data_IF_428386598998
#
_entry.id   IF_428386598998
#
_cell.length_a   1.000
_cell.length_b   1.000
_cell.length_c   1.000
_cell.angle_alpha   90.00
_cell.angle_beta   90.00
_cell.angle_gamma   90.00
#
_symmetry.space_group_name_H-M   'P 1'
#
loop_
_entity.id
_entity.type
_entity.pdbx_description
1 polymer ?
#
# COMPACT_ATOMS: atom_id res chain seq x y z
N UNK A 1 23.63 -2.33 -0.50
CA UNK A 1 22.96 -0.88 -0.69
C UNK A 1 23.68 -0.34 -2.34
N UNK A 2 23.36 -1.20 -3.49
CA UNK A 2 24.06 -1.22 -4.74
C UNK A 2 23.29 0.40 -5.34
N UNK A 3 23.55 1.59 -5.74
CA UNK A 3 23.26 2.61 -6.33
C UNK A 3 22.33 2.58 -7.75
N UNK A 4 21.17 2.35 -7.82
CA UNK A 4 20.24 2.35 -9.57
C UNK A 4 20.33 4.06 -9.12
N UNK A 5 21.54 4.23 -10.12
CA UNK A 5 21.68 6.17 -9.98
C UNK A 5 21.53 6.53 -10.77
N UNK A 6 20.08 6.30 -11.52
CA UNK A 6 19.79 6.98 -12.93
C UNK A 6 18.08 7.51 -12.97
N UNK A 7 17.10 6.97 -11.80
CA UNK A 7 16.27 7.26 -11.87
C UNK A 7 15.29 8.15 -10.32
N UNK A 8 14.92 9.51 -11.02
CA UNK A 8 14.86 10.24 -10.02
C UNK A 8 13.68 9.60 -8.83
N UNK A 9 14.12 9.35 -7.37
CA UNK A 9 13.72 8.90 -6.52
C UNK A 9 12.65 10.42 -5.73
N UNK A 10 11.72 9.72 -5.59
CA UNK A 10 10.86 11.34 -4.93
C UNK A 10 11.15 11.16 -3.42
N UNK A 11 11.69 11.93 -2.97
CA UNK A 11 12.19 11.51 -0.97
C UNK A 11 10.53 11.93 -0.14
N UNK A 12 10.19 13.24 -1.09
CA UNK A 12 8.96 13.49 -0.21
C UNK A 12 7.61 12.87 -0.40
N UNK A 13 7.56 12.41 -1.50
CA UNK A 13 6.43 11.09 -1.64
C UNK A 13 6.87 10.09 -0.63
N UNK A 14 7.69 9.53 -0.67
CA UNK A 14 8.34 8.43 0.33
C UNK A 14 8.29 8.59 1.57
N UNK A 15 8.36 10.04 1.64
CA UNK A 15 8.18 10.38 3.17
C UNK A 15 6.43 10.44 3.63
N UNK A 16 5.42 11.03 2.87
CA UNK A 16 4.79 10.71 2.97
C UNK A 16 3.61 9.22 2.99
N UNK A 17 4.34 8.32 1.83
CA UNK A 17 4.23 7.28 1.82
C UNK A 17 4.49 6.61 3.12
N UNK A 18 5.14 6.82 4.42
CA UNK A 18 5.78 6.43 5.50
C UNK A 18 4.88 6.99 6.78
N UNK A 19 4.86 8.61 6.55
CA UNK A 19 3.60 8.87 7.53
C UNK A 19 2.21 8.19 7.53
N UNK A 20 1.95 8.46 5.84
CA UNK A 20 0.37 7.82 6.04
C UNK A 20 0.11 6.54 6.09
N UNK A 21 1.10 5.92 6.10
CA UNK A 21 1.30 4.34 6.55
C UNK A 21 1.02 4.14 8.76
N UNK A 22 1.97 4.93 9.46
CA UNK A 22 1.88 5.70 10.61
C UNK A 22 -0.04 5.55 10.75
N UNK A 23 -0.15 6.82 9.56
CA UNK A 23 -1.67 7.11 10.31
C UNK A 23 -2.75 5.76 10.27
N UNK A 24 -2.37 4.94 8.91
CA UNK A 24 -3.29 3.62 9.15
C UNK A 24 -3.00 2.62 10.09
N UNK A 25 -2.15 2.28 10.76
CA UNK A 25 -1.39 1.80 12.07
C UNK A 25 -2.58 2.24 13.07
N UNK A 26 -2.60 3.91 13.50
CA UNK A 26 -3.16 4.27 14.48
C UNK A 26 -4.68 4.48 14.28
N UNK A 27 -4.92 4.01 12.94
CA UNK A 27 -6.38 4.26 13.09
C UNK A 27 -6.93 2.60 13.21
N UNK A 28 -6.03 1.49 13.34
CA UNK A 28 -6.53 0.21 13.31
C UNK A 28 -6.67 0.34 15.22
N UNK A 29 -5.19 0.61 15.90
CA UNK A 29 -4.84 0.43 16.85
C UNK A 29 -5.90 0.99 17.31
N UNK A 30 -6.11 2.61 17.30
CA UNK A 30 -6.80 3.49 18.25
C UNK A 30 -7.81 4.48 17.55
N UNK A 31 -8.77 3.77 17.12
CA UNK A 31 -9.47 4.83 15.96
C UNK A 31 -9.75 6.21 16.45
N UNK A 32 -10.04 6.40 17.44
CA UNK A 32 -10.44 7.64 17.77
C UNK A 32 -9.21 8.92 17.67
N UNK A 33 -7.87 8.12 17.34
CA UNK A 33 -7.08 9.06 17.44
C UNK A 33 -6.52 9.61 16.34
N UNK A 34 -7.15 8.24 15.22
CA UNK A 34 -6.96 8.42 13.41
C UNK A 34 -8.15 8.30 12.98
N UNK A 35 -9.36 8.77 13.26
CA UNK A 35 -10.72 8.27 12.49
C UNK A 35 -10.75 8.31 11.29
N UNK A 36 -9.78 9.13 10.42
CA UNK A 36 -9.91 9.33 8.76
C UNK A 36 -9.27 8.84 8.34
N UNK A 37 -7.82 8.08 8.69
CA UNK A 37 -6.75 7.29 8.21
C UNK A 37 -6.92 6.44 7.27
N UNK A 38 -7.91 5.81 7.43
CA UNK A 38 -8.80 4.54 6.29
C UNK A 38 -8.67 5.41 5.07
N UNK A 39 -8.87 6.56 4.74
CA UNK A 39 -8.86 7.51 3.77
C UNK A 39 -7.03 7.72 3.25
N UNK A 40 -5.79 6.71 3.60
CA UNK A 40 -4.74 6.78 3.43
C UNK A 40 -4.53 5.59 1.95
N UNK A 41 -5.65 4.87 1.85
CA UNK A 41 -5.42 3.95 1.06
C UNK A 41 -5.75 4.83 -0.51
N UNK A 42 -6.42 5.78 -0.48
CA UNK A 42 -6.46 6.35 -1.32
C UNK A 42 -5.30 7.10 -2.04
N UNK A 43 -4.64 7.68 -1.14
CA UNK A 43 -3.23 8.09 -1.78
C UNK A 43 -2.39 7.32 -1.99
N UNK A 44 -2.39 6.01 -1.13
CA UNK A 44 -1.82 4.65 -1.76
C UNK A 44 -1.65 4.47 -2.92
N UNK A 45 -3.29 4.38 -3.64
CA UNK A 45 -3.38 3.63 -5.07
C UNK A 45 -3.01 4.82 -6.21
N UNK A 46 -3.29 6.30 -5.73
CA UNK A 46 -3.26 7.33 -6.74
C UNK A 46 -1.39 7.37 -6.78
N UNK A 47 -0.49 7.02 -5.50
CA UNK A 47 0.98 6.78 -5.72
C UNK A 47 1.56 5.86 -6.48
N UNK A 48 0.59 4.85 -6.17
CA UNK A 48 0.64 3.39 -6.82
C UNK A 48 0.49 3.68 -8.57
N UNK A 49 -0.91 4.18 -9.03
CA UNK A 49 -0.75 4.30 -10.58
C UNK A 49 0.61 5.06 -11.18
N UNK A 50 0.85 6.08 -10.58
CA UNK A 50 2.05 7.08 -10.48
C UNK A 50 3.11 6.13 -10.79
N UNK A 51 3.47 5.73 -9.73
CA UNK A 51 5.38 5.11 -9.84
C UNK A 51 4.84 4.13 -10.59
N UNK A 52 4.01 3.37 -10.75
CA UNK A 52 3.74 2.36 -12.00
C UNK A 52 3.90 2.55 -12.92
N UNK A 53 3.31 3.45 -13.42
CA UNK A 53 3.45 4.07 -14.66
C UNK A 53 4.83 4.60 -15.81
N UNK A 54 5.50 5.56 -13.80
CA UNK A 54 6.72 5.80 -14.43
C UNK A 54 7.86 4.97 -14.56
N UNK A 55 7.62 3.84 -13.44
CA UNK A 55 8.85 2.57 -13.49
C UNK A 55 8.15 1.66 -14.45
N UNK A 56 7.43 1.51 -15.24
CA UNK A 56 7.16 0.38 -15.92
C UNK A 56 6.53 1.06 -17.35
N UNK A 57 6.05 1.91 -17.32
CA UNK A 57 5.34 2.55 -18.66
C UNK A 57 5.98 2.07 -19.88
N UNK A 58 7.69 2.65 -20.00
CA UNK A 58 7.92 2.62 -20.96
C UNK A 58 9.06 1.33 -21.53
N UNK A 59 8.83 0.17 -20.34
CA UNK A 59 9.59 -0.83 -20.39
C UNK A 59 8.41 -1.92 -20.72
N UNK A 60 7.15 -1.95 -20.48
CA UNK A 60 6.55 -2.68 -21.67
C UNK A 60 5.96 -1.95 -22.77
N UNK A 61 6.10 -0.94 -23.21
CA UNK A 61 6.07 -0.27 -24.55
C UNK A 61 7.26 -0.97 -24.99
N UNK A 62 8.57 -1.02 -24.68
CA UNK A 62 9.73 -1.30 -25.00
C UNK A 62 9.81 -3.15 -25.43
N UNK A 63 8.95 -3.88 -25.06
CA UNK A 63 9.01 -5.30 -25.05
C UNK A 63 8.88 -6.13 -23.73
N UNK A 64 9.15 -5.40 -22.59
CA UNK A 64 9.01 -6.29 -21.30
C UNK A 64 7.55 -6.75 -21.40
N UNK A 65 7.58 -8.31 -20.98
CA UNK A 65 6.12 -9.19 -21.06
C UNK A 65 5.07 -9.02 -19.80
N UNK A 66 4.11 -8.98 -20.16
CA UNK A 66 3.24 -8.90 -18.71
C UNK A 66 3.86 -9.76 -18.00
N UNK A 67 4.05 -11.27 -18.23
CA UNK A 67 4.55 -12.09 -16.96
C UNK A 67 5.57 -11.63 -15.89
N UNK A 68 6.51 -10.96 -16.83
CA UNK A 68 8.26 -10.83 -16.24
C UNK A 68 7.40 -9.42 -15.27
N UNK A 69 6.91 -8.57 -15.98
CA UNK A 69 6.33 -7.40 -15.06
C UNK A 69 5.26 -7.84 -13.65
N UNK A 70 4.68 -8.59 -13.75
CA UNK A 70 3.62 -9.51 -12.67
C UNK A 70 4.46 -10.66 -11.92
N UNK A 71 5.83 -11.23 -12.13
CA UNK A 71 6.81 -11.86 -11.83
C UNK A 71 7.53 -10.96 -10.76
N UNK A 72 7.80 -9.65 -11.20
CA UNK A 72 8.42 -8.56 -10.21
C UNK A 72 8.18 -7.78 -9.40
N UNK A 73 6.08 -7.86 -9.50
CA UNK A 73 5.42 -7.15 -8.45
C UNK A 73 5.22 -7.99 -7.52
N UNK A 74 4.81 -9.06 -8.13
CA UNK A 74 4.94 -10.25 -6.67
C UNK A 74 5.76 -10.89 -6.17
N UNK A 75 7.11 -10.68 -6.33
CA UNK A 75 8.59 -11.19 -5.77
C UNK A 75 8.87 -10.04 -4.85
N UNK A 76 8.33 -8.42 -5.12
CA UNK A 76 8.68 -7.85 -4.25
C UNK A 76 7.71 -7.93 -2.88
N UNK A 77 6.44 -8.00 -3.09
CA UNK A 77 4.77 -7.76 -2.31
C UNK A 77 4.73 -9.38 -1.60
N UNK A 78 4.96 -10.40 -2.00
CA UNK A 78 4.39 -11.52 -1.34
C UNK A 78 5.47 -11.79 -0.23
N UNK A 79 7.04 -11.69 0.09
CA UNK A 79 7.39 -11.84 1.45
C UNK A 79 6.59 -11.07 2.37
N UNK A 80 6.61 -10.41 2.50
CA UNK A 80 6.39 -9.05 3.62
C UNK A 80 4.79 -9.52 3.80
N UNK A 81 4.00 -9.63 2.74
CA UNK A 81 2.20 -9.95 3.08
C UNK A 81 2.68 -11.65 3.63
N UNK A 82 3.28 -12.26 3.01
CA UNK A 82 3.31 -13.80 4.12
C UNK A 82 3.94 -13.59 5.34
N UNK A 83 4.87 -12.79 5.66
CA UNK A 83 5.27 -12.43 7.24
C UNK A 83 3.92 -11.74 7.83
N UNK A 84 3.64 -10.73 7.87
CA UNK A 84 1.87 -9.88 8.17
C UNK A 84 0.81 -11.47 7.85
N UNK A 85 0.68 -12.34 7.37
CA UNK A 85 -0.29 -13.46 7.69
C UNK A 85 0.19 -13.79 8.25
N UNK A 86 1.16 -14.38 8.94
CA UNK A 86 1.94 -15.48 9.88
C UNK A 86 1.56 -15.02 11.05
N UNK A 87 1.50 -13.83 11.17
CA UNK A 87 1.73 -13.12 12.31
C UNK A 87 -0.10 -12.59 12.47
N UNK A 88 -1.12 -12.72 11.60
CA UNK A 88 -2.31 -12.37 11.98
C UNK A 88 -2.85 -14.74 12.16
N UNK A 89 -2.12 -15.61 11.48
CA UNK A 89 -2.21 -16.94 11.79
C UNK A 89 -2.27 -17.04 13.40
N UNK A 90 -1.10 -16.80 13.87
CA UNK A 90 -0.34 -16.62 15.08
C UNK A 90 -1.64 -16.14 15.81
N UNK A 91 -2.06 -15.31 15.77
CA UNK A 91 -3.19 -14.45 16.37
C UNK A 91 -4.41 -14.98 16.78
N UNK A 92 -4.46 -15.37 15.52
CA UNK A 92 -5.45 -16.41 14.87
C UNK A 92 -6.00 -17.58 15.88
N UNK A 93 -4.42 -18.31 15.54
CA UNK A 93 -4.43 -19.67 16.52
C UNK A 93 -4.75 -19.66 18.43
N UNK A 94 -3.96 -18.21 18.44
CA UNK A 94 -4.11 -18.31 20.07
C UNK A 94 -5.89 -17.83 20.69
N UNK A 95 -6.23 -17.70 19.57
CA UNK A 95 -8.13 -17.57 20.06
C UNK A 95 -9.25 -18.31 19.32
N UNK A 96 -8.44 -19.19 18.84
CA UNK A 96 -9.18 -20.13 17.79
C UNK A 96 -10.86 -20.63 18.21
N UNK A 97 -10.36 -21.32 19.39
CA UNK A 97 -11.92 -22.23 20.21
C UNK A 97 -12.50 -20.60 20.57
N UNK A 98 -12.26 -19.43 20.58
CA UNK A 98 -13.01 -18.28 21.23
C UNK A 98 -13.80 -17.64 20.21
N UNK A 99 -13.25 -17.81 19.10
CA UNK A 99 -13.09 -17.18 17.67
C UNK A 99 -14.44 -17.96 17.00
N UNK A 100 -14.91 -18.96 17.36
CA UNK A 100 -15.83 -19.94 16.58
C UNK A 100 -15.59 -20.19 15.21
N UNK A 101 -14.36 -20.00 15.24
CA UNK A 101 -14.48 -20.46 13.37
C UNK A 101 -14.23 -21.50 13.03
N UNK A 102 -15.09 -22.40 12.06
CA UNK A 102 -14.82 -23.49 11.84
C UNK A 102 -13.54 -24.23 11.21
N UNK A 103 -13.23 -25.41 11.31
CA UNK A 103 -11.98 -26.25 10.68
C UNK A 103 -11.53 -25.79 9.13
N UNK A 104 -13.00 -26.00 8.62
CA UNK A 104 -12.95 -25.68 6.86
C UNK A 104 -12.45 -24.37 6.47
N UNK A 105 -13.18 -23.16 7.43
CA UNK A 105 -12.99 -21.89 7.07
C UNK A 105 -11.58 -21.56 7.74
N UNK A 106 -10.72 -22.09 7.91
CA UNK A 106 -9.31 -21.64 8.33
C UNK A 106 -8.35 -22.20 7.44
N UNK A 107 -8.78 -23.83 7.17
CA UNK A 107 -8.32 -24.87 5.91
C UNK A 107 -8.16 -23.26 4.46
N UNK A 108 -9.52 -23.07 4.73
CA UNK A 108 -9.53 -22.49 3.34
C UNK A 108 -8.91 -20.79 3.20
N UNK A 109 -8.83 -20.50 4.58
CA UNK A 109 -8.37 -18.90 4.66
C UNK A 109 -6.56 -19.06 4.31
N UNK A 110 -6.07 -20.16 5.21
CA UNK A 110 -4.73 -20.82 4.73
C UNK A 110 -4.13 -20.67 3.75
N UNK A 111 -5.06 -21.65 2.78
CA UNK A 111 -4.85 -22.20 1.50
C UNK A 111 -5.00 -20.92 0.31
N UNK A 112 -5.87 -20.05 0.29
CA UNK A 112 -5.79 -18.65 -0.34
C UNK A 112 -5.02 -18.23 0.45
N UNK A 113 -4.53 -17.88 1.36
CA UNK A 113 -3.79 -16.47 2.22
C UNK A 113 -2.22 -17.25 1.25
N UNK A 114 -1.78 -18.37 0.80
CA UNK A 114 -0.63 -19.04 0.85
C UNK A 114 -0.18 -18.46 -0.93
N UNK A 115 -1.37 -18.61 -1.47
CA UNK A 115 -1.60 -17.96 -3.11
C UNK A 115 -2.10 -16.49 -3.15
N UNK A 116 -2.15 -15.55 -1.94
CA UNK A 116 -2.35 -14.31 -1.90
C UNK A 116 -3.67 -14.13 -2.88
N UNK A 117 -4.88 -15.25 -2.35
CA UNK A 117 -5.97 -14.35 -3.38
C UNK A 117 -7.13 -14.36 -1.96
N UNK A 118 -8.39 -13.74 -2.09
CA UNK A 118 -9.22 -13.69 -1.18
C UNK A 118 -9.69 -15.14 -0.82
N UNK A 119 -10.34 -15.18 0.69
CA UNK A 119 -10.74 -16.13 1.43
C UNK A 119 -12.26 -15.91 0.58
N UNK A 120 -11.91 -17.77 0.47
CA UNK A 120 -13.95 -17.73 -0.17
C UNK A 120 -14.69 -17.66 1.10
N UNK A 121 -14.75 -17.10 2.28
CA UNK A 121 -15.41 -17.07 3.52
C UNK A 121 -16.74 -16.94 3.41
N UNK A 122 -17.50 -16.73 2.23
CA UNK A 122 -18.73 -16.68 1.72
C UNK A 122 -19.65 -18.39 1.66
N UNK A 123 -18.28 -18.73 1.44
CA UNK A 123 -19.18 -20.34 1.10
C UNK A 123 -18.63 -21.14 2.37
N UNK A 124 -17.90 -20.65 3.75
CA UNK A 124 -17.49 -21.39 4.77
C UNK A 124 -18.45 -20.68 6.39
N UNK A 125 -18.87 -19.69 5.83
CA UNK A 125 -20.13 -18.33 6.92
C UNK A 125 -20.86 -18.75 6.48
N UNK A 126 -21.67 -18.01 7.56
CA UNK A 126 -23.39 -17.85 7.50
C UNK A 126 -23.82 -16.74 6.72
N UNK A 127 -24.52 -16.53 6.10
CA UNK A 127 -25.07 -14.93 5.52
C UNK A 127 -25.39 -14.36 6.25
N UNK A 128 -25.27 -14.25 8.03
CA UNK A 128 -25.21 -13.13 8.86
C UNK A 128 -24.14 -12.99 9.52
N UNK A 129 -22.76 -13.21 8.70
CA UNK A 129 -21.25 -13.19 8.94
C UNK A 129 -20.83 -12.08 8.17
N UNK A 130 -19.83 -11.61 8.71
CA UNK A 130 -19.13 -10.87 8.10
C UNK A 130 -17.81 -11.67 7.01
N UNK A 131 -17.91 -11.38 5.60
CA UNK A 131 -16.71 -11.98 5.41
C UNK A 131 -15.68 -10.93 4.35
N UNK A 132 -14.69 -11.02 5.39
CA UNK A 132 -13.46 -10.57 5.11
C UNK A 132 -12.54 -11.72 4.07
N UNK A 133 -12.06 -9.91 3.08
CA UNK A 133 -11.40 -10.77 2.01
C UNK A 133 -10.07 -11.79 2.57
N UNK A 134 -9.71 -10.73 3.60
CA UNK A 134 -7.98 -11.77 3.67
C UNK A 134 -7.71 -11.97 5.64
N UNK A 135 -8.67 -12.90 6.15
CA UNK A 135 -9.43 -12.82 7.51
C UNK A 135 -7.53 -12.91 8.28
N UNK A 136 -6.74 -13.74 8.05
CA UNK A 136 -5.07 -13.54 8.45
C UNK A 136 -4.24 -12.42 8.04
N UNK A 137 -5.02 -11.37 7.46
CA UNK A 137 -4.17 -10.45 6.93
C UNK A 137 -5.42 -8.72 6.44
N UNK A 138 -5.71 -8.60 7.24
CA UNK A 138 -6.86 -7.40 6.87
C UNK A 138 -5.90 -6.40 5.70
N UNK A 139 -4.55 -6.04 5.94
CA UNK A 139 -5.06 -5.03 5.19
C UNK A 139 -4.75 -5.80 3.46
N UNK A 140 -4.30 -6.67 3.99
CA UNK A 140 -4.16 -7.31 1.94
C UNK A 140 -5.29 -7.02 0.90
N UNK A 141 -6.17 -6.86 1.61
CA UNK A 141 -7.45 -6.37 0.49
C UNK A 141 -6.95 -4.96 -0.53
N UNK A 142 -6.29 -4.16 0.21
CA UNK A 142 -5.86 -3.34 -0.73
C UNK A 142 -4.51 -3.73 -1.12
N UNK A 143 -3.65 -4.65 -1.32
CA UNK A 143 -2.83 -5.42 -2.01
C UNK A 143 -3.24 -5.68 -3.18
N UNK A 144 -4.36 -6.59 -3.62
CA UNK A 144 -4.74 -7.42 -3.98
C UNK A 144 -5.77 -6.65 -5.27
N UNK A 145 -6.27 -5.68 -4.62
CA UNK A 145 -6.81 -4.73 -5.54
C UNK A 145 -5.92 -3.76 -6.34
N UNK A 146 -4.46 -3.38 -5.98
CA UNK A 146 -3.45 -3.04 -6.54
C UNK A 146 -2.77 -4.05 -7.74
N UNK A 147 -2.68 -5.21 -7.36
CA UNK A 147 -2.73 -6.27 -8.13
C UNK A 147 -3.29 -6.86 -9.10
N UNK A 148 -4.17 -6.56 -8.95
CA UNK A 148 -5.57 -6.11 -10.18
C UNK A 148 -5.43 -4.73 -11.22
N UNK A 149 -5.42 -3.84 -10.38
CA UNK A 149 -4.78 -2.57 -11.06
C UNK A 149 -3.40 -3.15 -11.86
N UNK A 150 -2.62 -3.43 -11.62
CA UNK A 150 -1.42 -3.62 -12.07
C UNK A 150 -1.63 -4.85 -13.12
N UNK A 151 -2.13 -5.73 -12.71
CA UNK A 151 -2.65 -6.94 -14.54
C UNK A 151 -3.00 -5.80 -15.25
N UNK A 152 -4.37 -5.14 -15.52
CA UNK A 152 -4.96 -4.72 -16.10
C UNK A 152 -3.90 -3.32 -16.87
N UNK A 153 -3.59 -2.93 -16.00
CA UNK A 153 -2.60 -2.06 -16.22
C UNK A 153 -1.05 -2.29 -17.08
N UNK A 154 -1.05 -3.67 -17.34
CA UNK A 154 -0.06 -4.69 -18.34
C UNK A 154 -0.49 -4.91 -19.09
N UNK A 155 -2.09 -5.20 -18.97
CA UNK A 155 -2.63 -5.59 -20.14
C UNK A 155 -3.19 -4.60 -21.23
N UNK A 156 -3.36 -3.16 -20.75
CA UNK A 156 -4.08 -2.15 -21.64
C UNK A 156 -3.73 -0.44 -21.07
N UNK A 157 -3.73 -0.33 -19.68
CA UNK A 157 -3.84 1.09 -19.54
C UNK A 157 -2.64 1.55 -19.86
N UNK A 158 -1.83 1.40 -19.63
CA UNK A 158 -0.16 1.78 -20.29
C UNK A 158 0.09 2.23 -21.60
N UNK A 159 -1.40 1.61 -22.67
CA UNK A 159 -0.95 2.01 -24.05
C UNK A 159 -2.18 2.89 -24.14
N UNK A 160 -3.50 3.13 -23.52
CA UNK A 160 -4.43 3.76 -23.74
C UNK A 160 -4.26 5.52 -23.67
N UNK A 161 -4.48 6.24 -24.27
CA UNK A 161 -4.33 7.72 -24.70
C UNK A 161 -5.16 8.35 -22.75
N UNK A 162 -4.48 9.80 -22.35
CA UNK A 162 -4.42 10.14 -21.68
C UNK A 162 -6.56 10.36 -21.62
N UNK A 163 -6.95 10.85 -22.75
CA UNK A 163 -8.24 10.91 -22.62
C UNK A 163 -9.33 9.86 -22.18
N UNK A 164 -9.05 8.57 -22.45
CA UNK A 164 -9.28 7.35 -22.25
C UNK A 164 -9.23 7.09 -20.77
N UNK A 165 -7.92 7.24 -20.13
CA UNK A 165 -7.51 7.33 -18.71
C UNK A 165 -8.50 8.12 -18.48
N UNK A 166 -9.19 9.47 -18.33
CA UNK A 166 -9.69 10.61 -17.67
C UNK A 166 -11.33 9.79 -17.68
N UNK A 167 -11.35 8.90 -19.11
CA UNK A 167 -13.12 8.41 -19.30
C UNK A 167 -13.13 7.50 -17.88
N UNK A 168 -12.41 6.57 -17.87
CA UNK A 168 -12.00 5.16 -16.93
C UNK A 168 -11.83 5.36 -15.60
N UNK A 169 -11.43 6.89 -15.49
CA UNK A 169 -11.14 7.65 -13.40
C UNK A 169 -12.77 8.08 -13.47
N UNK A 170 -13.74 8.85 -14.31
CA UNK A 170 -15.20 9.31 -14.35
C UNK A 170 -16.04 8.54 -14.27
N UNK A 171 -15.88 6.94 -15.34
CA UNK A 171 -17.04 5.83 -14.53
C UNK A 171 -16.42 5.42 -13.25
N UNK A 172 -15.18 4.98 -13.28
CA UNK A 172 -15.28 4.51 -11.96
C UNK A 172 -15.40 5.72 -10.83
N UNK A 173 -15.03 7.07 -10.61
CA UNK A 173 -15.68 7.82 -9.86
C UNK A 173 -17.31 7.93 -9.78
N UNK A 174 -18.11 7.32 -11.08
CA UNK A 174 -19.21 7.61 -10.70
C UNK A 174 -19.99 6.08 -9.72
N UNK A 175 -19.03 5.06 -10.51
CA UNK A 175 -19.29 3.43 -9.39
C UNK A 175 -19.36 4.07 -7.80
N UNK A 176 -18.03 4.39 -7.54
CA UNK A 176 -17.40 4.82 -6.26
C UNK A 176 -18.33 6.01 -5.61
N UNK A 177 -19.48 6.38 -6.22
CA UNK A 177 -20.78 7.49 -5.69
C UNK A 177 -21.31 6.35 -5.39
N UNK A 178 -21.76 5.57 -6.52
CA UNK A 178 -22.59 4.92 -6.14
C UNK A 178 -22.78 4.03 -5.38
N UNK A 179 -21.56 3.08 -5.05
CA UNK A 179 -21.36 2.00 -3.90
C UNK A 179 -21.29 3.08 -2.52
N UNK A 180 -20.81 4.43 -1.95
CA UNK A 180 -20.92 4.84 -1.25
C UNK A 180 -22.13 5.44 -1.15
N UNK A 181 -23.50 5.85 -1.64
CA UNK A 181 -24.34 5.75 -1.84
C UNK A 181 -25.15 4.37 -0.69
N UNK A 182 -25.00 3.42 -1.80
CA UNK A 182 -25.56 2.06 -1.13
C UNK A 182 -25.00 1.65 0.05
N UNK A 183 -23.71 1.96 0.34
CA UNK A 183 -23.35 1.35 1.36
C UNK A 183 -22.85 2.13 2.95
N UNK A 184 -23.66 3.42 2.35
CA UNK A 184 -23.27 4.58 3.17
C UNK A 184 -21.60 4.77 4.24
N UNK A 185 -20.71 4.70 3.37
CA UNK A 185 -19.42 4.64 3.78
C UNK A 185 -18.62 4.51 2.60
N UNK A 186 -16.98 5.21 2.64
CA UNK A 186 -16.07 5.10 2.44
C UNK A 186 -15.05 3.80 2.63
N UNK A 187 -15.50 3.31 3.74
CA UNK A 187 -14.33 2.29 4.22
C UNK A 187 -14.79 1.16 3.75
N UNK A 188 -15.04 0.61 2.60
CA UNK A 188 -15.58 0.08 1.25
C UNK A 188 -14.16 -0.78 0.76
N UNK A 189 -14.31 -2.40 0.31
CA UNK A 189 -13.75 -3.12 -0.41
C UNK A 189 -12.76 -4.06 0.27
N UNK A 190 -12.64 -4.28 1.83
CA UNK A 190 -11.85 -5.25 2.90
C UNK A 190 -12.84 -6.57 3.09
N UNK A 191 -14.25 -6.51 2.11
CA UNK A 191 -14.89 -8.02 2.56
C UNK A 191 -15.69 -7.87 1.30
N UNK A 192 -16.49 -9.18 1.21
CA UNK A 192 -16.85 -9.45 -0.08
C UNK A 192 -18.37 -8.64 -0.52
N UNK A 193 -18.75 -8.10 0.27
CA UNK A 193 -20.35 -7.53 0.24
C UNK A 193 -19.65 -6.05 -0.36
N UNK A 194 -18.77 -5.50 -0.03
CA UNK A 194 -18.07 -4.08 -0.38
C UNK A 194 -17.12 -4.15 -1.56
N UNK A 195 -17.29 -5.46 -2.74
CA UNK A 195 -15.99 -5.54 -3.77
C UNK A 195 -15.95 -4.24 -4.51
N UNK A 196 -17.54 -4.16 -4.91
CA UNK A 196 -18.15 -2.61 -6.13
C UNK A 196 -17.70 -1.90 -5.59
N UNK A 197 -17.23 -1.31 -4.02
CA UNK A 197 -16.76 -0.24 -3.76
C UNK A 197 -15.03 -0.12 -3.97
N UNK A 198 -14.52 -1.01 -3.61
CA UNK A 198 -12.86 -1.56 -3.56
C UNK A 198 -12.46 -1.48 -4.93
N UNK A 199 -12.94 -2.30 -6.13
CA UNK A 199 -12.73 -2.02 -7.40
C UNK A 199 -12.79 -0.38 -7.75
N UNK A 200 -14.26 0.03 -7.55
CA UNK A 200 -14.16 1.64 -8.23
C UNK A 200 -13.15 2.32 -7.34
N UNK A 201 -12.79 2.53 -6.03
CA UNK A 201 -12.11 3.00 -5.35
C UNK A 201 -10.22 3.15 -5.62
N UNK A 202 -9.76 1.93 -6.34
CA UNK A 202 -8.80 1.50 -6.35
C UNK A 202 -8.86 1.88 -7.99
N UNK A 203 -9.42 1.51 -9.54
CA UNK A 203 -8.83 2.21 -10.59
C UNK A 203 -9.44 3.87 -10.30
N UNK A 204 -10.29 4.20 -9.77
CA UNK A 204 -10.48 5.81 -10.12
C UNK A 204 -8.94 6.29 -9.33
N UNK A 205 -8.36 6.10 -8.05
CA UNK A 205 -7.63 6.89 -7.61
C UNK A 205 -6.03 6.19 -8.49
N UNK A 206 -5.62 4.54 -9.31
CA UNK A 206 -4.72 4.65 -9.60
C UNK A 206 -4.48 5.30 -11.07
N UNK A 207 -5.85 5.42 -11.35
CA UNK A 207 -6.07 6.11 -13.19
C UNK A 207 -5.58 7.68 -12.66
N UNK A 208 -5.91 8.47 -11.75
CA UNK A 208 -5.49 9.61 -11.51
C UNK A 208 -4.15 9.70 -11.58
N UNK A 209 -3.67 8.81 -10.77
CA UNK A 209 -2.00 8.25 -11.06
C UNK A 209 -1.20 8.71 -12.10
N UNK A 210 -1.92 7.92 -12.91
CA UNK A 210 -1.49 8.00 -14.31
C UNK A 210 -1.32 8.96 -14.99
N UNK A 211 -2.57 9.83 -14.59
CA UNK A 211 -2.81 10.87 -15.62
C UNK A 211 -1.62 11.84 -14.95
N UNK A 212 -1.24 11.94 -13.63
CA UNK A 212 -0.46 12.65 -13.11
C UNK A 212 0.80 12.78 -13.53
N UNK A 213 1.25 10.90 -14.04
CA UNK A 213 2.58 11.18 -14.46
C UNK A 213 2.40 11.53 -16.15
N UNK A 214 1.27 11.52 -16.87
CA UNK A 214 1.81 12.05 -18.36
C UNK A 214 1.31 13.34 -18.25
N UNK A 215 0.83 14.00 -17.56
CA UNK A 215 1.02 15.21 -17.46
C UNK A 215 2.01 16.05 -17.05
N UNK A 216 2.92 15.34 -16.12
CA UNK A 216 4.30 15.79 -15.54
C UNK A 216 5.61 15.01 -16.72
N UNK A 217 5.06 14.28 -17.36
CA UNK A 217 6.02 14.10 -18.03
C UNK A 217 6.21 14.56 -19.89
N UNK A 218 5.15 15.52 -19.83
CA UNK A 218 4.41 16.36 -20.76
C UNK A 218 4.87 17.83 -20.37
N UNK A 219 4.36 18.44 -19.30
CA UNK A 219 4.49 19.64 -19.19
C UNK A 219 6.35 19.94 -18.18
N UNK A 220 6.79 18.92 -17.65
CA UNK A 220 7.57 19.60 -16.95
C UNK A 220 8.37 18.03 -16.68
N UNK A 221 9.41 17.50 -17.54
CA UNK A 221 10.24 16.42 -17.38
C UNK A 221 11.48 16.88 -16.58
N UNK A 222 11.39 15.63 -15.04
CA UNK A 222 12.77 16.34 -14.74
C UNK A 222 12.87 17.72 -13.70
N UNK A 223 11.50 18.51 -14.08
CA UNK A 223 11.57 19.70 -13.16
C UNK A 223 11.17 19.72 -11.88
N UNK A 224 11.93 18.77 -10.63
CA UNK A 224 11.62 18.58 -9.86
C UNK A 224 12.57 20.13 -9.07
N UNK A 225 12.02 20.90 -7.68
CA UNK A 225 12.31 22.11 -7.41
C UNK A 225 12.38 21.38 -5.88
N UNK A 226 13.90 21.39 -5.35
CA UNK A 226 14.18 20.62 -3.79
C UNK A 226 14.20 22.49 -3.26
N UNK A 227 13.13 22.28 -2.66
CA UNK A 227 12.68 23.31 -1.25
C UNK A 227 12.25 22.67 0.41
N UNK A 228 12.54 23.59 0.88
CA UNK A 228 11.52 23.58 2.08
C UNK A 228 10.21 23.50 1.77
N UNK A 229 9.24 24.63 1.08
CA UNK A 229 8.12 24.07 0.31
C UNK A 229 7.73 22.80 0.26
N UNK A 230 8.22 21.65 0.18
CA UNK A 230 7.65 20.34 0.19
C UNK A 230 7.91 19.43 1.38
N UNK A 231 7.72 20.11 2.71
CA UNK A 231 6.84 20.03 3.93
C UNK A 231 5.45 20.31 3.71
N UNK A 232 4.81 21.61 3.22
CA UNK A 232 3.29 22.34 2.77
C UNK A 232 2.44 20.68 2.56
N UNK A 233 3.27 19.57 1.45
CA UNK A 233 2.19 18.42 1.37
C UNK A 233 2.25 17.04 2.08
N UNK A 234 3.50 17.13 2.64
CA UNK A 234 4.22 16.42 3.85
C UNK A 234 3.17 17.15 5.32
N UNK A 235 3.41 17.70 5.73
CA UNK A 235 2.09 18.68 6.81
C UNK A 235 0.74 18.31 6.46
N UNK A 236 0.14 18.47 5.22
CA UNK A 236 -1.12 18.52 4.49
C UNK A 236 -1.70 17.26 4.60
N UNK A 237 -0.70 16.18 4.57
CA UNK A 237 -1.21 14.62 4.59
C UNK A 237 -1.14 14.24 5.99
N UNK A 238 -0.22 14.54 6.68
CA UNK A 238 -0.49 14.37 8.22
C UNK A 238 -1.38 14.85 8.76
N UNK A 239 -1.85 16.33 8.96
CA UNK A 239 -2.51 16.77 9.56
C UNK A 239 -3.73 16.09 9.30
N UNK A 240 -4.63 16.21 7.77
CA UNK A 240 -5.69 15.44 6.97
C UNK A 240 -5.93 14.59 7.57
N UNK A 241 -5.30 13.72 7.83
CA UNK A 241 -5.21 11.53 8.36
C UNK A 241 -5.60 11.80 9.64
N UNK A 242 -4.66 12.70 10.58
CA UNK A 242 -4.78 12.50 11.65
C UNK A 242 -6.08 13.55 12.83
N UNK A 243 -7.13 14.41 11.69
CA UNK A 243 -8.00 15.33 12.10
C UNK A 243 -8.98 13.69 12.49
N UNK A 244 -9.67 14.37 13.43
CA UNK A 244 -10.75 13.80 14.28
C UNK A 244 -12.04 13.86 13.62
N UNK A 245 -12.15 13.20 12.74
CA UNK A 245 -13.78 13.50 11.75
C UNK A 245 -13.79 11.67 10.85
N UNK A 246 -15.39 11.75 11.39
CA UNK A 246 -16.06 10.64 10.55
C UNK A 246 -16.80 10.94 9.59
N UNK A 247 -16.92 12.78 8.93
CA UNK A 247 -17.12 12.71 7.94
C UNK A 247 -17.10 12.21 6.86
N UNK A 248 -18.45 11.68 6.22
CA UNK A 248 -18.21 10.65 4.89
C UNK A 248 -17.83 12.13 3.73
N UNK A 249 -18.27 13.45 3.84
CA UNK A 249 -18.36 14.45 2.74
C UNK A 249 -16.17 14.68 2.93
N UNK A 250 -15.73 14.30 4.24
CA UNK A 250 -14.71 15.15 4.31
C UNK A 250 -13.73 13.74 3.20
N UNK A 251 -13.97 12.39 3.51
CA UNK A 251 -13.41 11.20 3.29
C UNK A 251 -13.63 11.23 1.74
N UNK A 252 -14.98 11.61 1.01
CA UNK A 252 -15.05 12.21 -0.49
C UNK A 252 -14.14 12.90 -0.88
N UNK A 253 -14.12 13.95 -0.29
CA UNK A 253 -13.16 15.26 -0.65
C UNK A 253 -11.85 14.67 -1.20
N UNK A 254 -11.67 14.04 0.37
CA UNK A 254 -9.85 13.81 0.26
C UNK A 254 -9.61 12.73 -1.02
N UNK A 255 -10.57 11.87 -0.70
CA UNK A 255 -9.97 10.73 -2.01
C UNK A 255 -10.43 11.25 -3.25
N UNK A 256 -11.34 11.96 -3.40
CA UNK A 256 -11.38 12.91 -4.87
C UNK A 256 -10.62 14.31 -5.43
N UNK A 257 -10.21 14.92 -4.65
CA UNK A 257 -9.08 16.08 -4.57
C UNK A 257 -8.30 16.22 -3.92
N UNK A 258 -8.13 15.74 -2.53
CA UNK A 258 -6.70 15.92 -2.24
C UNK A 258 -5.72 15.07 -2.20
N UNK A 259 -6.34 13.59 -2.65
CA UNK A 259 -5.02 12.90 -2.41
C UNK A 259 -4.43 13.15 -4.47
N UNK A 260 -4.78 13.21 -5.06
CA UNK A 260 -4.36 13.22 -6.19
C UNK A 260 -3.78 14.80 -6.13
N UNK A 261 -4.35 15.63 -5.50
CA UNK A 261 -3.41 17.29 -5.53
C UNK A 261 -2.25 17.23 -4.61
N UNK A 262 -1.96 16.23 -3.61
CA UNK A 262 -0.42 15.76 -2.71
C UNK A 262 0.15 14.93 -3.11
N UNK A 263 -0.38 14.01 -4.21
CA UNK A 263 0.36 13.17 -5.21
C UNK A 263 1.12 14.03 -6.34
N UNK A 264 0.23 15.25 -6.71
CA UNK A 264 1.05 15.88 -7.88
C UNK A 264 2.08 16.92 -7.44
N UNK A 265 2.01 17.52 -6.38
CA UNK A 265 2.56 18.51 -5.06
C UNK A 265 3.72 17.95 -5.35
N UNK A 266 3.70 16.59 -4.65
CA UNK A 266 4.85 15.40 -4.18
C UNK A 266 5.84 15.58 -5.39
N UNK A 267 5.22 15.26 -6.66
CA UNK A 267 5.90 15.53 -7.84
C UNK A 267 6.85 16.44 -8.76
N UNK A 268 6.47 17.62 -7.92
CA UNK A 268 6.61 19.17 -8.22
C UNK A 268 7.79 19.63 -7.03
N UNK A 269 7.32 19.42 -5.73
CA UNK A 269 8.40 19.59 -4.61
C UNK A 269 9.42 18.27 -4.26
N UNK A 270 10.51 18.82 -3.96
CA UNK A 270 11.46 17.56 -3.13
C UNK A 270 12.17 17.99 -2.18
N UNK A 271 12.57 17.33 -1.16
CA UNK A 271 12.78 17.67 0.12
C UNK A 271 14.31 17.60 -0.22
N UNK A 272 14.83 18.65 0.31
CA UNK A 272 16.48 19.62 0.68
C UNK A 272 17.19 18.17 0.74
N UNK A 273 18.45 17.53 0.26
CA UNK A 273 19.17 17.09 0.56
C UNK A 273 19.35 15.83 1.92
N UNK A 274 19.61 17.27 2.92
CA UNK A 274 19.55 16.49 3.97
C UNK A 274 18.36 15.80 5.04
N UNK A 275 17.63 16.27 4.15
CA UNK A 275 16.07 15.31 4.19
C UNK A 275 15.91 14.14 3.95
N UNK A 276 16.38 14.42 2.67
CA UNK A 276 16.35 13.07 1.72
C UNK A 276 16.38 11.71 2.05
N UNK A 277 17.33 11.46 3.15
CA UNK A 277 17.90 10.54 3.66
C UNK A 277 16.57 9.82 4.55
N UNK A 278 15.50 10.69 5.14
CA UNK A 278 15.00 10.39 6.06
C UNK A 278 13.34 10.33 5.23
N UNK A 279 13.11 10.90 4.70
CA UNK A 279 11.91 10.10 3.48
C UNK A 279 11.97 9.47 3.05
N UNK A 280 13.72 8.97 2.53
CA UNK A 280 13.59 7.42 1.59
C UNK A 280 13.51 6.77 2.52
N UNK A 281 13.62 6.84 4.11
CA UNK A 281 13.88 5.20 5.27
C UNK A 281 12.43 5.54 5.63
N UNK A 282 11.33 6.64 5.64
CA UNK A 282 10.36 6.38 6.14
C UNK A 282 9.55 5.60 4.98
N UNK A 283 9.38 5.77 3.79
CA UNK A 283 8.84 4.99 2.66
C UNK A 283 9.47 3.69 2.69
N UNK A 284 11.39 3.26 2.84
CA UNK A 284 11.01 1.99 2.73
C UNK A 284 10.25 0.95 3.99
N UNK A 285 10.16 1.86 4.93
CA UNK A 285 9.42 1.55 6.11
C UNK A 285 8.10 1.35 6.39
N UNK A 286 7.37 2.38 5.11
CA UNK A 286 5.96 1.79 5.06
C UNK A 286 5.30 0.96 4.63
N UNK A 287 5.86 0.01 3.50
CA UNK A 287 4.61 -1.67 3.30
C UNK A 287 5.31 -2.35 3.98
N UNK A 288 6.45 -2.46 4.75
CA UNK A 288 6.28 -3.83 6.14
C UNK A 288 5.33 -3.01 6.95
N UNK A 289 5.56 -1.87 7.34
CA UNK A 289 4.48 -1.56 8.28
C UNK A 289 3.01 -1.93 8.59
N UNK A 290 2.85 -1.47 7.23
CA UNK A 290 1.51 -1.79 6.80
C UNK A 290 1.41 -2.85 6.22
N UNK A 291 1.80 -4.02 6.29
CA UNK A 291 1.60 -5.65 6.07
C UNK A 291 1.92 -6.20 7.48
N UNK A 292 2.74 -5.70 8.15
CA UNK A 292 2.64 -5.97 9.59
C UNK A 292 1.94 -5.91 11.09
N UNK A 293 1.18 -4.74 10.74
CA UNK A 293 0.45 -4.23 11.56
C UNK A 293 -0.10 -5.19 12.46
N UNK A 294 -1.48 -5.30 11.73
CA UNK A 294 -3.12 -6.26 11.96
C UNK A 294 -2.81 -7.42 12.84
N UNK A 295 -1.47 -7.84 12.37
CA UNK A 295 -1.91 -9.10 13.40
C UNK A 295 -0.71 -8.90 14.13
N UNK A 296 0.10 -8.12 14.66
CA UNK A 296 0.57 -7.41 15.61
C UNK A 296 -0.23 -6.77 16.60
N UNK A 297 -1.55 -5.95 15.95
CA UNK A 297 -2.13 -5.04 17.09
C UNK A 297 -2.65 -5.88 17.89
N UNK A 298 -3.21 -6.90 17.99
CA UNK A 298 -4.02 -7.97 18.67
C UNK A 298 -3.39 -8.27 19.99
N UNK A 299 -1.87 -8.76 19.56
CA UNK A 299 -0.63 -9.65 20.35
C UNK A 299 -0.26 -8.22 21.47
N UNK A 300 -0.30 -7.31 21.03
CA UNK A 300 0.59 -6.24 21.65
C UNK A 300 -0.95 -5.84 22.44
N UNK A 301 -2.01 -5.70 22.39
CA UNK A 301 -3.53 -5.68 22.92
C UNK A 301 -3.31 -6.73 24.57
N UNK A 302 -2.84 -7.79 24.18
CA UNK A 302 -2.74 -9.03 24.75
C UNK A 302 -1.77 -8.35 25.74
N UNK A 303 -0.74 -7.99 25.11
CA UNK A 303 0.91 -8.13 25.94
C UNK A 303 0.24 -6.66 27.12
N UNK A 304 -0.20 -5.93 26.97
CA UNK A 304 -0.65 -4.29 27.50
C UNK A 304 -2.04 -4.24 27.68
N UNK A 305 -2.89 -5.53 27.88
CA UNK A 305 -3.68 -5.39 28.58
C UNK A 305 -4.54 -4.63 30.23
N UNK A 306 -3.12 -4.98 30.85
CA UNK A 306 -2.90 -4.45 32.29
C UNK A 306 -2.14 -3.58 32.73
N UNK A 307 -1.21 -2.70 31.60
CA UNK A 307 -0.35 -1.58 31.82
C UNK A 307 -1.30 -0.59 32.08
N UNK A 308 -2.35 -0.12 31.83
CA UNK A 308 -2.81 0.60 32.41
C UNK A 308 -2.63 2.20 31.51
N UNK A 309 -1.73 2.37 30.75
CA UNK A 309 -0.77 3.80 30.25
C UNK A 309 -1.81 4.60 29.91
N UNK A 310 -1.95 5.83 29.56
CA UNK A 310 -2.23 6.91 28.76
C UNK A 310 -2.51 6.46 27.32
N UNK A 311 -3.53 6.54 26.78
CA UNK A 311 -3.64 6.44 25.34
C UNK A 311 -2.46 7.59 24.44
N UNK A 312 -1.50 8.02 24.52
CA UNK A 312 -0.39 8.47 23.73
C UNK A 312 0.75 7.45 23.91
N UNK A 313 0.95 7.34 24.99
CA UNK A 313 2.34 6.82 25.28
C UNK A 313 1.87 5.05 25.12
N UNK A 314 0.59 4.66 25.15
CA UNK A 314 0.24 3.34 24.64
C UNK A 314 0.51 3.39 22.84
N UNK A 315 -0.09 3.65 22.50
CA UNK A 315 -0.09 4.50 21.08
C UNK A 315 2.03 4.70 20.39
N UNK A 316 2.79 5.45 21.31
CA UNK A 316 4.07 5.73 21.36
C UNK A 316 4.75 4.41 21.30
N UNK A 317 4.44 3.54 22.71
CA UNK A 317 4.88 2.39 22.57
C UNK A 317 4.92 1.12 21.41
N UNK A 318 3.83 1.22 21.07
CA UNK A 318 3.23 0.36 19.43
C UNK A 318 3.76 0.89 18.28
N UNK A 319 4.11 2.00 18.01
CA UNK A 319 4.42 2.63 17.16
C UNK A 319 6.13 2.49 16.74
N UNK A 320 6.52 2.27 17.93
CA UNK A 320 8.20 1.91 18.20
C UNK A 320 8.30 0.65 18.08
N UNK A 321 7.88 -0.28 18.87
CA UNK A 321 7.69 -1.70 18.38
C UNK A 321 7.24 -2.51 17.21
N UNK A 322 6.44 -1.83 16.44
CA UNK A 322 5.59 -2.57 14.83
C UNK A 322 7.12 -1.61 14.10
N UNK A 323 7.70 -0.32 14.29
CA UNK A 323 8.63 -0.11 13.40
C UNK A 323 10.10 -0.89 13.53
N UNK A 324 10.01 -1.69 14.57
CA UNK A 324 11.16 -2.48 15.14
C UNK A 324 11.15 -4.00 13.80
N UNK A 325 9.79 -4.14 14.05
CA UNK A 325 9.31 -5.77 13.70
C UNK A 325 9.22 -5.32 12.14
N UNK A 326 8.99 -4.04 11.50
CA UNK A 326 9.16 -3.68 10.47
C UNK A 326 9.82 -3.87 9.77
N UNK A 327 11.54 -3.58 10.37
CA UNK A 327 12.39 -3.50 10.27
C UNK A 327 13.22 -5.07 10.25
N UNK A 328 12.96 -5.23 11.15
CA UNK A 328 13.01 -7.15 11.32
C UNK A 328 12.46 -7.97 9.76
N UNK A 329 10.85 -8.12 9.64
CA UNK A 329 10.58 -8.29 8.80
C UNK A 329 10.77 -7.83 7.31
N UNK A 330 11.42 -6.87 7.44
CA UNK A 330 11.70 -5.99 5.64
C UNK A 330 13.26 -6.77 5.62
N UNK A 331 14.29 -7.10 6.40
CA UNK A 331 15.59 -8.03 6.48
C UNK A 331 15.23 -8.98 5.78
N UNK A 332 14.61 -9.81 7.26
CA UNK A 332 13.73 -11.20 6.93
C UNK A 332 13.43 -11.73 5.04
N UNK A 333 12.38 -10.80 4.57
CA UNK A 333 12.20 -10.51 3.26
C UNK A 333 13.16 -10.47 2.13
N UNK A 334 13.89 -9.47 2.44
CA UNK A 334 15.04 -9.46 1.53
C UNK A 334 16.00 -10.95 1.47
N UNK A 335 16.41 -11.19 2.78
CA UNK A 335 17.20 -12.48 2.93
C UNK A 335 16.36 -13.89 2.06
N UNK A 336 15.03 -13.93 2.49
CA UNK A 336 14.22 -14.98 1.72
C UNK A 336 13.74 -15.33 0.30
N UNK A 337 13.92 -13.86 -0.39
CA UNK A 337 13.81 -13.13 -2.02
C UNK A 337 15.82 -13.79 -2.19
N UNK A 338 16.24 -13.57 -1.86
CA UNK A 338 17.90 -13.33 -2.12
C UNK A 338 18.21 -15.76 -2.28
N UNK A 339 17.43 -16.27 -1.37
CA UNK A 339 18.08 -17.41 -1.01
C UNK A 339 16.69 -17.93 -2.08
N UNK A 340 15.67 -17.56 -2.49
CA UNK A 340 15.12 -18.04 -3.65
C UNK A 340 15.44 -17.84 -5.10
N UNK A 341 16.35 -16.70 -5.05
CA UNK A 341 16.68 -16.48 -6.70
C UNK A 341 18.48 -16.85 -6.36
N UNK A 342 19.13 -17.50 -6.27
CA UNK A 342 20.50 -17.85 -6.10
C UNK A 342 21.13 -17.66 -7.26
N UNK A 343 21.06 -17.69 -8.57
CA UNK A 343 21.74 -17.32 -9.76
C UNK A 343 21.72 -16.00 -10.35
N UNK A 344 21.50 -14.85 -9.37
CA UNK A 344 21.75 -13.68 -10.60
C UNK A 344 22.99 -12.93 -10.09
N UNK A 345 23.96 -13.55 -9.79
CA UNK A 345 25.41 -12.51 -9.47
C UNK A 345 25.98 -13.32 -10.60
N UNK A 346 26.21 -12.32 -11.59
CA UNK A 346 27.32 -12.40 -12.60
C UNK A 346 28.85 -12.14 -11.61
N UNK A 347 29.80 -12.88 -12.18
CA UNK A 347 31.16 -13.19 -11.62
C UNK A 347 32.03 -11.47 -11.84
N UNK A 348 32.09 -10.78 -10.60
CA UNK A 348 33.14 -9.91 -10.53
C UNK A 348 34.27 -10.31 -11.26
N UNK A 349 34.66 -9.40 -12.41
CA UNK A 349 36.03 -9.41 -12.94
C UNK A 349 37.23 -10.57 -12.91
N UNK A 350 37.14 -10.88 -14.59
CA UNK A 350 38.47 -11.25 -14.89
C UNK A 350 39.00 -10.46 -15.84
N UNK A 351 39.47 -9.92 -15.40
CA UNK A 351 40.20 -8.14 -16.18
C UNK A 351 41.49 -9.04 -16.94
N UNK A 352 41.53 -8.50 -18.34
CA UNK A 352 42.42 -8.10 -19.10
C UNK A 352 43.47 -9.13 -19.56
N UNK A 353 43.20 -10.39 -19.99
CA UNK A 353 45.18 -10.33 -20.70
C UNK A 353 45.29 -9.86 -21.94
N UNK A 354 46.56 -8.98 -21.76
CA UNK A 354 46.89 -8.49 -22.95
C UNK A 354 47.96 -9.27 -23.50
N UNK A 355 47.51 -8.99 -25.04
CA UNK A 355 48.52 -9.20 -25.70
C UNK A 355 49.29 -7.88 -25.85
N UNK A 356 50.77 -7.79 -25.64
CA UNK A 356 52.16 -7.69 -26.33
C UNK A 356 53.30 -7.95 -25.06
#
# INVERSE_FOLDING_TARGET
MTADNTRHRYAALDAMRGLAAFAVVVYHLDRPYAPSAYIAVDFFFVLSGFVIARAYGEKLASGMTMLAFMKARYARLYPLFLIGSVFGLVQLLLHWQAAGIGRADLGASILSTVFMLPSPSFLTRSAGDIWPLYPLNGPAWSLFWELLANLVFALVLFRLKTRSLILIAAVSLAMLIGSVFFHKSLDLGWEWRSVDGGFARVFFSFTLGMIIYRLRSRTAPGRTVNSYAALLPIAAICILLFLPTYSLKYALVFCILVSPLVVLAGTMLELPAKLQRLGIFLGYLSYPIYMCHRGFTEIYGHLMRDAQLPHPVYIAIYLVAISIIALISAKLATVLVKYASPGKEAPKGAGAASSR
#
